data_IF_359374980924
#
_entry.id   IF_359374980924
#
_cell.length_a   1.000
_cell.length_b   1.000
_cell.length_c   1.000
_cell.angle_alpha   90.00
_cell.angle_beta   90.00
_cell.angle_gamma   90.00
#
_symmetry.space_group_name_H-M   'P 1'
#
loop_
_entity.id
_entity.type
_entity.pdbx_description
1 polymer ?
#
# COMPACT_ATOMS: atom_id res chain seq x y z
N UNK A 1 3.58 -1.46 2.95
CA UNK A 1 4.89 -2.57 2.72
C UNK A 1 4.19 -3.64 1.14
N UNK A 2 4.90 -3.85 0.56
CA UNK A 2 4.62 -4.71 -0.49
C UNK A 2 5.20 -6.02 -0.04
N UNK A 3 3.97 -7.41 -0.16
CA UNK A 3 4.83 -8.65 -0.12
C UNK A 3 4.25 -9.27 -0.91
N UNK A 4 5.12 -9.67 -1.51
CA UNK A 4 4.78 -10.89 -2.46
C UNK A 4 5.21 -12.61 -2.11
N UNK A 5 4.01 -13.12 -2.47
CA UNK A 5 4.45 -14.43 -1.97
C UNK A 5 4.44 -15.63 -3.07
N UNK A 6 5.52 -16.83 -3.31
CA UNK A 6 5.70 -17.32 -4.58
C UNK A 6 5.58 -18.85 -3.77
N UNK A 7 4.83 -19.60 -4.31
CA UNK A 7 4.88 -20.88 -3.61
C UNK A 7 6.19 -21.75 -4.00
N UNK A 8 6.75 -22.80 -3.58
CA UNK A 8 7.97 -22.86 -3.88
C UNK A 8 7.66 -24.39 -5.02
N UNK A 9 6.59 -25.09 -4.44
CA UNK A 9 5.90 -26.11 -5.71
C UNK A 9 5.74 -25.47 -7.35
N UNK A 10 5.31 -24.20 -7.24
CA UNK A 10 5.34 -23.38 -8.56
C UNK A 10 6.28 -23.25 -9.14
N UNK A 11 7.81 -22.50 -8.63
CA UNK A 11 8.73 -22.54 -8.66
C UNK A 11 9.58 -23.83 -9.10
N UNK A 12 9.37 -24.65 -8.65
CA UNK A 12 9.53 -26.30 -9.01
C UNK A 12 9.46 -26.67 -10.13
N UNK A 13 7.77 -26.29 -10.12
CA UNK A 13 6.82 -26.96 -11.74
C UNK A 13 7.71 -26.00 -13.10
N UNK A 14 8.22 -25.16 -13.02
CA UNK A 14 8.93 -24.48 -14.08
C UNK A 14 10.17 -24.06 -14.35
N UNK A 15 10.66 -25.34 -13.12
CA UNK A 15 12.27 -25.76 -13.06
C UNK A 15 12.86 -24.07 -12.58
N UNK A 16 12.50 -23.45 -11.91
CA UNK A 16 13.35 -22.06 -11.25
C UNK A 16 13.60 -22.40 -10.08
N UNK A 17 14.88 -22.00 -9.46
CA UNK A 17 15.35 -21.50 -7.98
C UNK A 17 15.02 -20.62 -7.65
N UNK A 18 14.35 -20.70 -5.93
CA UNK A 18 14.38 -19.75 -5.59
C UNK A 18 15.59 -18.83 -5.14
N UNK A 19 16.70 -19.33 -5.28
CA UNK A 19 18.04 -18.57 -4.74
C UNK A 19 17.87 -17.47 -5.98
N UNK A 20 17.58 -17.68 -7.43
CA UNK A 20 17.63 -16.89 -8.70
C UNK A 20 16.50 -15.70 -8.49
N UNK A 21 15.75 -15.71 -7.91
CA UNK A 21 14.67 -14.40 -7.75
C UNK A 21 14.77 -13.13 -7.23
N UNK A 22 15.15 -12.18 -8.04
CA UNK A 22 14.74 -10.96 -7.88
C UNK A 22 13.76 -9.76 -8.32
N UNK A 23 13.59 -9.01 -7.29
CA UNK A 23 13.00 -7.44 -8.13
C UNK A 23 13.45 -6.42 -8.53
N UNK A 24 13.41 -5.47 -9.40
CA UNK A 24 14.02 -4.59 -9.74
C UNK A 24 15.09 -3.92 -9.62
N UNK A 25 14.98 -4.13 -7.74
CA UNK A 25 16.47 -3.79 -7.30
C UNK A 25 16.78 -4.90 -7.21
N UNK A 26 18.15 -5.52 -8.04
CA UNK A 26 19.14 -6.63 -7.16
C UNK A 26 19.44 -6.43 -6.12
N UNK A 27 19.55 -5.75 -4.96
CA UNK A 27 19.88 -5.75 -3.55
C UNK A 27 18.71 -6.67 -2.75
N UNK A 28 17.48 -6.12 -3.40
CA UNK A 28 16.63 -6.96 -2.75
C UNK A 28 16.04 -8.25 -2.91
N UNK A 29 16.31 -9.49 -2.03
CA UNK A 29 16.40 -10.54 -2.02
C UNK A 29 15.11 -11.35 -1.71
N UNK A 30 14.60 -12.53 -2.03
CA UNK A 30 13.80 -12.75 -0.97
C UNK A 30 14.36 -13.63 0.37
N UNK A 31 13.00 -13.59 1.07
CA UNK A 31 13.16 -14.65 1.91
C UNK A 31 12.66 -15.98 1.82
N UNK A 32 13.27 -17.21 2.12
CA UNK A 32 13.15 -18.63 1.61
C UNK A 32 12.73 -19.42 2.52
N UNK A 33 11.53 -20.21 2.34
CA UNK A 33 10.97 -21.55 3.62
C UNK A 33 11.39 -23.08 2.60
N UNK A 34 10.38 -23.83 3.67
CA UNK A 34 10.48 -24.47 2.68
C UNK A 34 9.08 -24.62 1.83
N UNK A 35 8.05 -24.21 1.94
CA UNK A 35 6.94 -23.76 1.17
C UNK A 35 6.49 -22.72 0.72
N UNK A 36 7.36 -21.17 0.70
CA UNK A 36 6.85 -20.10 -0.02
C UNK A 36 8.72 -19.31 -0.47
N UNK A 37 8.50 -18.50 -1.06
CA UNK A 37 9.57 -17.39 -1.53
C UNK A 37 8.61 -16.28 -1.16
N UNK A 38 9.20 -15.07 0.16
CA UNK A 38 8.54 -14.18 0.28
C UNK A 38 9.57 -12.85 -0.18
N UNK A 39 9.06 -12.08 -1.06
CA UNK A 39 9.68 -10.52 -1.15
C UNK A 39 8.66 -9.85 0.08
N UNK A 40 9.35 -8.99 0.94
CA UNK A 40 8.66 -8.16 1.51
C UNK A 40 9.35 -6.71 1.93
N UNK A 41 8.90 -5.66 1.93
CA UNK A 41 9.68 -4.21 1.56
C UNK A 41 9.07 -3.23 1.12
N UNK A 42 9.35 -1.74 1.76
CA UNK A 42 8.73 -0.47 1.87
C UNK A 42 8.17 -0.48 0.13
N UNK A 43 7.10 0.00 0.61
CA UNK A 43 6.47 0.12 -1.02
C UNK A 43 7.15 1.55 -1.98
N UNK A 44 8.53 2.06 -1.06
CA UNK A 44 9.31 3.46 -1.96
C UNK A 44 10.30 2.72 -2.44
N UNK A 45 10.50 1.63 -1.69
CA UNK A 45 12.24 0.59 -2.18
C UNK A 45 12.34 -0.22 -3.03
N UNK A 46 13.11 -0.70 -3.37
CA UNK A 46 13.59 -2.23 -4.09
C UNK A 46 13.13 -2.05 -5.57
N UNK A 47 13.54 -0.60 -6.35
CA UNK A 47 13.17 -0.34 -7.36
C UNK A 47 11.53 -0.45 -7.76
N UNK A 48 11.09 -0.14 -6.92
CA UNK A 48 9.58 0.37 -6.83
C UNK A 48 8.97 1.74 -7.63
N UNK A 49 8.17 1.19 -8.37
CA UNK A 49 7.46 2.47 -9.35
C UNK A 49 6.41 2.83 -8.85
N UNK A 50 6.25 4.03 -8.26
CA UNK A 50 4.90 5.16 -8.09
C UNK A 50 4.71 5.93 -8.87
N UNK A 51 2.54 5.73 -9.20
CA UNK A 51 2.40 6.63 -10.16
C UNK A 51 1.23 7.17 -9.10
N UNK A 52 0.72 8.23 -9.85
CA UNK A 52 -0.18 8.86 -8.99
C UNK A 52 -1.70 8.86 -9.94
N UNK A 53 -2.46 8.26 -9.59
CA UNK A 53 -3.54 8.15 -10.34
C UNK A 53 -4.66 8.58 -10.00
N UNK A 54 -5.81 8.96 -10.89
CA UNK A 54 -7.35 9.73 -10.63
C UNK A 54 -7.98 8.95 -9.21
N UNK A 55 -7.78 9.15 -7.93
CA UNK A 55 -8.40 8.77 -6.96
C UNK A 55 -7.61 7.15 -6.58
N UNK A 56 -6.65 7.19 -6.67
CA UNK A 56 -5.21 6.00 -5.94
C UNK A 56 -3.80 6.02 -6.55
N UNK A 57 -2.81 5.96 -5.57
CA UNK A 57 -1.59 5.34 -6.01
C UNK A 57 -1.85 3.59 -6.27
N UNK A 58 -0.42 3.88 -7.57
CA UNK A 58 -0.34 2.48 -8.26
C UNK A 58 1.05 2.07 -7.59
N UNK A 59 1.34 1.34 -6.86
CA UNK A 59 3.08 0.76 -6.91
C UNK A 59 3.16 -0.23 -7.90
N UNK A 60 4.06 -0.61 -8.46
CA UNK A 60 4.48 -1.72 -9.26
C UNK A 60 5.84 -2.06 -9.13
N UNK A 61 6.39 -3.43 -9.26
CA UNK A 61 7.92 -3.94 -9.41
C UNK A 61 7.25 -4.82 -10.27
N UNK A 62 8.92 -5.70 -10.40
CA UNK A 62 8.97 -7.15 -11.23
C UNK A 62 9.60 -7.95 -11.09
N UNK A 63 9.52 -9.09 -10.40
CA UNK A 63 9.93 -10.51 -9.88
C UNK A 63 10.63 -11.06 -11.44
N UNK A 64 11.87 -11.24 -10.95
CA UNK A 64 12.32 -11.62 -12.50
C UNK A 64 13.23 -13.07 -11.76
N UNK A 65 14.10 -14.48 -12.49
CA UNK A 65 14.74 -15.21 -12.08
C UNK A 65 16.18 -14.70 -13.53
N UNK A 66 17.34 -14.77 -12.33
CA UNK A 66 18.54 -14.79 -12.78
C UNK A 66 18.62 -16.05 -13.60
N UNK A 67 19.50 -15.78 -14.72
CA UNK A 67 19.73 -17.46 -15.53
C UNK A 67 20.84 -17.90 -14.43
N UNK A 68 20.37 -19.32 -14.59
CA UNK A 68 21.64 -20.07 -13.96
C UNK A 68 22.81 -20.66 -14.40
N UNK A 69 23.99 -20.01 -14.06
CA UNK A 69 25.11 -20.23 -14.13
C UNK A 69 25.85 -21.13 -14.72
N UNK A 70 25.25 -22.48 -14.81
CA UNK A 70 25.48 -23.72 -14.76
C UNK A 70 24.68 -23.95 -16.38
N UNK A 71 25.08 -23.99 -17.43
CA UNK A 71 24.87 -24.49 -18.67
C UNK A 71 25.36 -23.76 -19.99
N UNK A 72 25.71 -24.42 -20.39
CA UNK A 72 26.17 -23.57 -21.91
C UNK A 72 25.17 -23.14 -22.75
N UNK A 73 23.57 -23.66 -23.37
CA UNK A 73 22.71 -23.19 -23.88
C UNK A 73 21.39 -22.72 -22.81
N UNK A 74 21.05 -21.70 -22.48
CA UNK A 74 19.86 -21.46 -21.62
C UNK A 74 19.04 -20.62 -22.37
N UNK A 75 18.43 -21.73 -22.49
CA UNK A 75 16.96 -21.70 -23.46
C UNK A 75 15.74 -21.40 -22.87
N UNK A 76 15.67 -20.64 -21.34
CA UNK A 76 14.43 -20.28 -21.01
C UNK A 76 14.17 -19.05 -20.73
N UNK A 77 12.66 -19.31 -20.88
CA UNK A 77 11.89 -17.95 -21.29
C UNK A 77 12.59 -16.86 -19.68
N UNK A 78 12.23 -15.67 -20.30
CA UNK A 78 12.46 -14.27 -19.26
C UNK A 78 11.43 -14.77 -17.95
N UNK A 79 11.73 -15.55 -16.71
CA UNK A 79 10.43 -15.49 -15.92
C UNK A 79 10.36 -13.81 -15.24
N UNK A 80 9.15 -13.24 -16.06
CA UNK A 80 8.59 -11.81 -15.61
C UNK A 80 7.42 -12.19 -15.16
N UNK A 81 7.12 -11.65 -13.97
CA UNK A 81 6.60 -11.69 -13.47
C UNK A 81 5.77 -9.80 -12.74
N UNK A 82 5.11 -9.62 -13.40
CA UNK A 82 4.57 -8.24 -13.30
C UNK A 82 3.44 -7.84 -11.88
N UNK A 83 4.60 -7.61 -10.84
CA UNK A 83 3.52 -7.07 -9.57
C UNK A 83 3.31 -5.39 -9.03
N UNK A 84 1.90 -5.58 -8.58
CA UNK A 84 1.11 -4.21 -8.80
C UNK A 84 0.32 -3.97 -7.12
N UNK A 85 0.18 -2.91 -6.41
CA UNK A 85 -0.05 -2.58 -4.97
C UNK A 85 -1.08 -1.50 -5.84
N UNK A 86 -2.24 -1.16 -5.71
CA UNK A 86 -3.37 -0.19 -5.90
C UNK A 86 -3.77 0.31 -4.99
N UNK A 87 -3.36 1.48 -3.95
CA UNK A 87 -3.34 2.43 -2.75
C UNK A 87 -4.69 3.11 -2.63
N UNK A 88 -5.64 2.56 -2.84
CA UNK A 88 -6.92 3.40 -2.49
C UNK A 88 -7.00 4.66 -0.96
N UNK A 89 -7.63 5.58 -1.64
CA UNK A 89 -8.30 6.10 -0.23
C UNK A 89 -9.09 5.38 0.52
N UNK A 90 -9.32 5.35 1.92
CA UNK A 90 -9.98 4.56 2.80
C UNK A 90 -11.52 4.54 1.77
N UNK A 91 -12.01 3.59 1.45
CA UNK A 91 -13.32 3.03 0.76
C UNK A 91 -12.96 1.99 -0.13
N UNK A 92 -14.09 0.82 -0.11
CA UNK A 92 -14.26 -0.78 -0.07
C UNK A 92 -13.24 -1.51 -0.39
N UNK A 93 -12.59 -2.81 0.16
CA UNK A 93 -11.66 -3.76 -0.46
C UNK A 93 -12.77 -4.91 -0.99
N UNK A 94 -11.41 -4.93 -2.38
CA UNK A 94 -12.21 -5.66 -3.37
C UNK A 94 -10.68 -6.46 -4.02
N UNK A 95 -10.45 -7.67 -2.97
CA UNK A 95 -9.20 -8.71 -3.24
C UNK A 95 -9.25 -9.11 -4.27
N UNK A 96 -9.17 -9.25 -5.92
CA UNK A 96 -9.03 -10.25 -7.01
C UNK A 96 -8.07 -10.79 -7.51
N UNK A 97 -7.86 -12.10 -7.08
CA UNK A 97 -6.93 -12.90 -8.06
C UNK A 97 -7.30 -13.90 -8.81
N UNK A 98 -7.39 -14.15 -9.73
CA UNK A 98 -7.33 -15.72 -10.51
C UNK A 98 -5.97 -15.31 -11.77
N UNK A 99 -4.52 -15.79 -11.71
CA UNK A 99 -3.78 -15.89 -12.71
C UNK A 99 -3.75 -17.01 -13.08
N UNK A 100 -4.10 -17.27 -14.60
CA UNK A 100 -4.11 -18.37 -15.33
C UNK A 100 -2.65 -18.20 -16.51
N UNK A 101 -1.97 -19.40 -15.99
CA UNK A 101 -0.77 -19.79 -17.38
C UNK A 101 -0.53 -18.96 -18.23
N UNK A 102 0.29 -17.84 -17.93
CA UNK A 102 1.53 -17.23 -18.82
C UNK A 102 2.94 -17.01 -18.11
N UNK A 103 4.17 -17.28 -19.01
CA UNK A 103 5.61 -17.17 -18.96
C UNK A 103 5.49 -15.58 -17.94
N UNK A 104 4.01 -14.75 -18.93
CA UNK A 104 4.52 -13.13 -18.28
C UNK A 104 3.17 -13.45 -17.78
N UNK A 105 2.95 -12.86 -16.06
CA UNK A 105 2.03 -12.72 -15.43
C UNK A 105 2.03 -11.11 -14.45
N UNK A 106 0.55 -10.83 -14.85
CA UNK A 106 0.09 -9.96 -13.82
C UNK A 106 -0.21 -10.08 -12.72
N UNK A 107 -0.22 -9.69 -11.46
CA UNK A 107 -0.44 -9.55 -10.33
C UNK A 107 -0.42 -8.03 -9.72
N UNK A 108 -1.96 -8.02 -9.47
CA UNK A 108 -2.56 -6.89 -8.91
C UNK A 108 -3.42 -6.76 -7.50
N UNK A 109 -2.45 -6.39 -6.56
CA UNK A 109 -2.69 -6.00 -5.24
C UNK A 109 -3.68 -5.16 -4.53
N UNK A 110 -4.88 -5.11 -4.01
CA UNK A 110 -5.19 -3.50 -3.03
C UNK A 110 -4.73 -3.73 -2.04
N UNK A 111 -4.31 -2.25 -1.44
CA UNK A 111 -4.34 -1.77 -0.11
C UNK A 111 -4.91 -0.39 -0.03
N UNK A 112 -4.41 -0.04 1.35
CA UNK A 112 -5.23 1.35 1.66
C UNK A 112 -4.48 1.89 2.76
N UNK A 113 -4.48 3.07 2.59
CA UNK A 113 -3.36 4.23 3.54
C UNK A 113 -4.16 3.87 4.68
N UNK A 114 -3.96 4.49 5.80
CA UNK A 114 -4.45 4.43 7.54
C UNK A 114 -3.97 5.58 7.94
N UNK A 115 -5.11 6.27 7.82
CA UNK A 115 -5.53 7.29 8.32
C UNK A 115 -6.44 7.91 9.69
N UNK A 116 -5.59 8.86 10.53
CA UNK A 116 -6.37 8.50 11.62
C UNK A 116 -6.90 10.15 11.92
N UNK A 117 -7.73 10.88 12.81
CA UNK A 117 -8.71 11.93 13.36
C UNK A 117 -8.60 12.12 14.88
N UNK A 118 -7.49 13.24 15.32
CA UNK A 118 -7.67 13.27 16.40
C UNK A 118 -7.98 14.45 17.11
N UNK A 119 -8.58 14.62 18.19
CA UNK A 119 -8.76 15.95 18.86
C UNK A 119 -7.48 16.50 19.88
N UNK A 120 -7.21 17.71 19.73
CA UNK A 120 -6.47 17.87 21.18
C UNK A 120 -6.43 18.95 21.74
N UNK A 121 -5.85 19.49 23.40
CA UNK A 121 -6.04 20.12 23.98
C UNK A 121 -5.79 21.77 23.66
N UNK A 122 -4.62 21.96 22.71
CA UNK A 122 -4.22 22.95 22.48
C UNK A 122 -3.84 22.72 21.15
N UNK A 123 -3.03 23.90 20.16
CA UNK A 123 -2.10 24.03 19.34
C UNK A 123 -1.06 23.49 19.36
N UNK A 124 -0.62 22.98 20.50
CA UNK A 124 0.76 22.03 21.26
C UNK A 124 0.74 20.85 19.97
N UNK A 125 -0.77 20.20 19.75
CA UNK A 125 -0.93 19.10 19.69
C UNK A 125 0.22 17.51 20.15
N UNK A 126 -0.03 18.01 21.44
CA UNK A 126 0.97 17.33 22.55
C UNK A 126 -0.16 16.15 23.16
N UNK A 127 -1.43 16.50 23.74
CA UNK A 127 -2.42 15.98 24.63
C UNK A 127 -3.26 15.62 23.69
N UNK A 128 -3.56 14.65 23.48
CA UNK A 128 -4.81 14.03 22.57
C UNK A 128 -5.87 13.93 23.11
N UNK A 129 -7.22 14.14 23.30
CA UNK A 129 -8.88 13.64 23.64
C UNK A 129 -9.04 12.38 23.40
N UNK A 130 -9.37 11.90 24.50
CA UNK A 130 -9.98 10.25 24.40
C UNK A 130 -11.48 10.79 25.14
N UNK A 131 -12.07 11.58 25.46
CA UNK A 131 -13.64 11.37 26.13
C UNK A 131 -14.17 11.89 24.97
N UNK A 132 -15.63 10.81 25.49
CA UNK A 132 -16.71 10.94 24.65
C UNK A 132 -17.83 10.59 25.28
N UNK A 133 -18.73 12.09 24.94
CA UNK A 133 -18.80 13.02 24.25
C UNK A 133 -17.83 14.08 25.25
N UNK A 134 -17.27 14.79 23.84
CA UNK A 134 -15.59 15.88 24.13
C UNK A 134 -16.68 17.00 24.38
N UNK A 135 -16.81 17.85 25.55
CA UNK A 135 -17.92 19.12 25.93
C UNK A 135 -16.77 19.87 25.57
N UNK A 136 -17.35 21.48 25.23
CA UNK A 136 -17.37 22.43 24.78
C UNK A 136 -17.74 23.52 24.80
N UNK A 137 -17.33 24.80 24.98
CA UNK A 137 -18.13 25.64 25.39
C UNK A 137 -18.01 26.32 23.51
N UNK A 138 -18.90 27.43 23.73
CA UNK A 138 -19.60 28.49 22.51
C UNK A 138 -18.14 29.03 22.19
N UNK A 139 -17.96 29.28 21.08
CA UNK A 139 -16.34 29.90 20.66
C UNK A 139 -15.31 29.48 21.15
N UNK A 140 -15.51 28.41 21.93
CA UNK A 140 -14.03 27.51 21.84
C UNK A 140 -12.94 27.40 20.84
N UNK A 141 -11.81 27.44 20.60
CA UNK A 141 -10.73 26.75 19.67
C UNK A 141 -10.75 25.37 19.84
N UNK A 142 -10.95 24.63 18.78
CA UNK A 142 -11.03 23.23 18.43
C UNK A 142 -9.58 22.94 17.66
N UNK A 143 -8.65 22.13 18.28
CA UNK A 143 -7.70 21.51 17.67
C UNK A 143 -7.63 20.05 17.40
N UNK A 144 -7.53 19.91 15.75
CA UNK A 144 -7.78 18.75 15.25
C UNK A 144 -6.69 18.49 14.13
N UNK A 145 -6.44 17.18 14.78
CA UNK A 145 -4.78 16.24 13.59
C UNK A 145 -5.48 15.47 12.82
N UNK A 146 -5.16 15.45 11.81
CA UNK A 146 -4.88 14.10 10.59
C UNK A 146 -3.93 13.71 10.93
N UNK A 147 -3.40 12.31 10.48
CA UNK A 147 -2.17 11.89 10.37
C UNK A 147 -2.39 10.68 9.32
N UNK A 148 -1.64 10.57 8.66
CA UNK A 148 -1.54 9.70 7.59
C UNK A 148 0.08 8.59 7.98
N UNK A 149 -0.31 7.25 8.48
CA UNK A 149 0.20 6.14 8.96
C UNK A 149 0.95 5.98 7.42
N UNK A 150 2.26 6.66 6.79
CA UNK A 150 2.20 6.18 5.73
C UNK A 150 3.60 5.28 5.43
N UNK A 151 3.62 4.55 5.04
CA UNK A 151 4.72 3.42 4.41
C UNK A 151 5.78 4.07 3.57
N UNK A 152 5.54 4.62 2.86
CA UNK A 152 5.54 5.88 1.54
C UNK A 152 6.39 7.55 2.67
N UNK A 153 7.34 7.34 2.58
CA UNK A 153 7.54 9.03 3.27
C UNK A 153 7.39 9.87 2.22
N UNK A 154 7.24 9.87 0.83
CA UNK A 154 7.55 10.71 -0.26
C UNK A 154 5.98 11.42 -0.71
N UNK A 155 4.69 10.51 0.09
CA UNK A 155 3.36 10.78 0.13
C UNK A 155 3.51 11.80 0.79
N UNK A 156 2.75 13.04 0.65
CA UNK A 156 2.12 14.38 1.37
C UNK A 156 0.99 13.94 1.75
N UNK A 157 -0.33 14.34 3.16
CA UNK A 157 -1.14 14.40 3.27
C UNK A 157 -1.78 15.78 3.08
N UNK A 158 -3.04 15.84 2.27
CA UNK A 158 -3.65 16.64 1.73
C UNK A 158 -5.11 16.87 2.19
N UNK A 159 -5.98 17.91 2.51
CA UNK A 159 -7.16 17.56 2.84
C UNK A 159 -8.14 18.15 2.26
N UNK A 160 -8.41 17.38 1.19
CA UNK A 160 -9.61 18.73 0.64
C UNK A 160 -10.72 19.18 0.86
N UNK A 161 -11.97 17.88 1.83
CA UNK A 161 -12.81 18.53 2.14
C UNK A 161 -13.00 17.59 3.77
N UNK A 162 -13.36 18.65 4.57
CA UNK A 162 -13.85 18.35 5.99
C UNK A 162 -15.24 18.85 6.55
N UNK A 163 -16.08 17.88 6.84
CA UNK A 163 -17.21 18.33 7.33
C UNK A 163 -17.33 17.79 8.96
N UNK A 164 -18.70 18.56 9.22
CA UNK A 164 -19.09 18.31 10.95
C UNK A 164 -20.49 18.11 10.13
N UNK A 165 -21.21 17.02 11.16
CA UNK A 165 -22.46 16.77 11.16
C UNK A 165 -23.04 16.58 12.72
N UNK A 166 -24.07 17.25 12.77
CA UNK A 166 -24.99 16.64 13.92
C UNK A 166 -25.21 15.28 14.27
N UNK A 167 -25.35 14.73 13.40
CA UNK A 167 -26.02 13.01 13.20
C UNK A 167 -24.14 12.31 12.81
N UNK A 168 -23.67 11.46 13.62
CA UNK A 168 -22.57 10.95 13.38
C UNK A 168 -22.76 9.97 12.43
N UNK A 169 -23.58 9.36 12.22
CA UNK A 169 -24.05 8.44 11.17
C UNK A 169 -24.62 9.51 9.51
N UNK A 170 -24.84 10.42 9.53
CA UNK A 170 -25.27 11.15 7.90
C UNK A 170 -24.35 12.06 7.93
N UNK A 171 -23.98 12.18 6.93
CA UNK A 171 -22.54 13.85 6.81
C UNK A 171 -23.11 14.02 5.57
N UNK A 172 -24.37 13.54 4.96
CA UNK A 172 -25.05 14.80 3.43
C UNK A 172 -26.39 15.66 3.67
N UNK A 173 -27.16 14.90 4.57
CA UNK A 173 -28.16 15.46 4.58
C UNK A 173 -28.16 17.10 5.36
N UNK A 174 -27.71 17.26 6.85
CA UNK A 174 -27.20 18.26 7.47
C UNK A 174 -25.29 18.39 7.82
N UNK A 175 -24.88 18.74 6.95
CA UNK A 175 -23.49 18.87 7.21
C UNK A 175 -23.19 20.33 7.29
N UNK A 176 -21.73 21.07 7.77
CA UNK A 176 -21.14 22.14 7.88
C UNK A 176 -19.85 21.58 7.65
N UNK A 177 -19.40 22.63 6.38
CA UNK A 177 -17.94 22.70 6.09
C UNK A 177 -17.00 23.26 6.64
N UNK A 178 -16.45 22.43 7.15
CA UNK A 178 -15.07 22.82 7.98
C UNK A 178 -13.85 23.27 6.84
N UNK A 179 -13.87 22.76 5.97
CA UNK A 179 -12.58 23.29 5.11
C UNK A 179 -13.08 22.18 3.74
N UNK A 180 -12.94 23.07 2.84
CA UNK A 180 -13.50 22.70 1.31
C UNK A 180 -12.60 23.47 0.04
N UNK A 181 -12.38 22.19 -0.66
CA UNK A 181 -11.39 22.43 -2.01
C UNK A 181 -9.98 23.06 -1.19
N UNK A 182 -9.83 22.15 -0.40
CA UNK A 182 -8.14 23.22 0.53
C UNK A 182 -7.38 21.87 0.54
#
# INVERSE_FOLDING_TARGET
NMVIVIQRSYLNSVGLSANDLYVDDHVCRPSISSTEVVFSFPLDTCGTIREMMNGYVSYTNNVRASQSQSGEITRQSQFLLHVGCRMEPDTMVQIFYKAKENINANITGTGRFNASIAFYTSSSFYYQIYDSPYEVNLNQYLYVQVKLNRPDNSLDLFLDTCVASPNPNDFKDRSYDLLRNG
#
